data_IF_616262168240
#
_entry.id   IF_616262168240
#
_cell.length_a   1.000
_cell.length_b   1.000
_cell.length_c   1.000
_cell.angle_alpha   90.00
_cell.angle_beta   90.00
_cell.angle_gamma   90.00
#
_symmetry.space_group_name_H-M   'P 1'
#
loop_
_entity.id
_entity.type
_entity.pdbx_description
1 polymer ?
#
# COMPACT_ATOMS: atom_id res chain seq x y z
N UNK A 1 28.95 87.85 -8.72
CA UNK A 1 27.43 87.03 -8.59
C UNK A 1 27.29 85.65 -9.09
N UNK A 2 27.42 84.81 -8.60
CA UNK A 2 27.19 83.14 -8.25
C UNK A 2 27.06 82.67 -9.82
N UNK A 3 27.15 81.69 -10.05
CA UNK A 3 27.05 80.57 -10.96
C UNK A 3 26.35 79.69 -10.12
N UNK A 4 25.05 79.06 -10.37
CA UNK A 4 24.14 78.19 -9.56
C UNK A 4 24.44 76.89 -10.52
N UNK A 5 25.07 75.82 -9.81
CA UNK A 5 25.42 74.42 -9.94
C UNK A 5 24.06 73.73 -9.89
N UNK A 6 23.77 73.15 -11.55
CA UNK A 6 22.37 71.84 -11.38
C UNK A 6 23.22 70.87 -10.33
N UNK A 7 22.28 69.61 -9.35
CA UNK A 7 22.84 68.22 -9.06
C UNK A 7 22.67 67.90 -10.06
N UNK A 8 23.53 67.05 -9.75
CA UNK A 8 23.21 65.67 -10.54
C UNK A 8 22.56 64.40 -9.73
N UNK A 9 21.89 64.09 -10.32
CA UNK A 9 20.91 62.72 -9.70
C UNK A 9 21.65 61.48 -9.91
N UNK A 10 22.08 60.71 -9.11
CA UNK A 10 22.76 59.64 -9.04
C UNK A 10 21.38 58.36 -8.80
N UNK A 11 21.52 57.79 -9.63
CA UNK A 11 20.33 56.98 -9.82
C UNK A 11 20.91 55.37 -9.39
N UNK A 12 20.76 55.28 -7.98
CA UNK A 12 21.51 54.38 -7.46
C UNK A 12 20.42 52.91 -8.02
N UNK A 13 21.05 51.83 -9.03
CA UNK A 13 20.15 50.91 -9.33
C UNK A 13 20.18 49.66 -7.91
N UNK A 14 19.41 49.73 -7.11
CA UNK A 14 19.40 48.41 -5.96
C UNK A 14 18.68 47.01 -6.88
N UNK A 15 19.82 46.38 -7.08
CA UNK A 15 19.43 44.76 -7.00
C UNK A 15 18.94 44.24 -5.92
N UNK A 16 17.34 44.47 -5.91
CA UNK A 16 16.44 43.05 -5.08
C UNK A 16 16.90 41.83 -5.53
N UNK A 17 17.20 41.28 -4.46
CA UNK A 17 17.74 39.54 -4.74
C UNK A 17 16.79 38.79 -4.62
N UNK A 18 16.03 38.37 -5.67
CA UNK A 18 14.95 37.43 -5.80
C UNK A 18 15.27 36.16 -5.07
N UNK A 19 14.93 36.10 -4.15
CA UNK A 19 15.19 35.11 -3.23
C UNK A 19 13.73 33.99 -3.46
N UNK A 20 13.83 33.20 -4.35
CA UNK A 20 12.78 32.26 -4.86
C UNK A 20 13.17 31.25 -3.31
N UNK A 21 11.94 31.11 -2.49
CA UNK A 21 11.66 30.17 -1.26
C UNK A 21 11.26 28.88 -2.25
N UNK A 22 12.34 27.59 -1.90
CA UNK A 22 11.33 26.24 -2.37
C UNK A 22 10.57 25.75 -1.38
N UNK A 23 8.77 25.67 -1.02
CA UNK A 23 8.33 24.96 -0.28
C UNK A 23 8.14 23.47 -0.88
N UNK A 24 8.96 22.84 0.17
CA UNK A 24 8.99 21.35 -0.11
C UNK A 24 7.84 20.76 0.80
N UNK A 25 7.14 19.68 -0.11
CA UNK A 25 6.07 18.90 0.67
C UNK A 25 6.73 18.12 1.86
N UNK A 26 5.70 17.66 3.00
CA UNK A 26 5.60 16.63 4.01
C UNK A 26 5.88 15.51 3.57
N UNK A 27 6.42 14.53 3.59
CA UNK A 27 6.18 12.74 3.19
C UNK A 27 4.90 12.62 4.12
N UNK A 28 3.57 11.95 4.10
CA UNK A 28 2.71 11.60 4.70
C UNK A 28 2.29 9.88 4.13
N UNK A 29 1.82 9.43 5.33
CA UNK A 29 1.49 7.83 4.75
C UNK A 29 0.28 8.30 4.33
N UNK A 30 0.06 7.11 3.08
CA UNK A 30 -1.57 6.69 2.99
C UNK A 30 -1.88 5.63 2.97
N UNK A 31 -3.11 5.30 3.28
CA UNK A 31 -3.75 3.50 3.42
C UNK A 31 -4.36 3.00 2.23
N UNK A 32 -3.89 2.35 1.98
CA UNK A 32 -5.00 0.84 1.23
C UNK A 32 -5.70 0.01 1.89
N UNK A 33 -6.77 0.18 1.67
CA UNK A 33 -7.92 -0.68 2.62
C UNK A 33 -8.58 -1.71 1.77
N UNK A 34 -8.26 -3.06 1.81
CA UNK A 34 -8.53 -4.40 0.78
C UNK A 34 -10.05 -4.00 0.62
N UNK A 35 -10.94 -3.20 1.12
CA UNK A 35 -12.28 -3.55 0.62
C UNK A 35 -12.85 -1.70 0.09
N UNK A 36 -12.49 -0.71 0.83
CA UNK A 36 -12.34 0.42 0.15
C UNK A 36 -11.34 1.48 -0.29
N UNK A 37 -9.89 0.69 -0.70
CA UNK A 37 -9.23 0.75 -1.39
C UNK A 37 -8.37 1.84 -1.21
N UNK A 38 -7.54 2.43 -1.74
CA UNK A 38 -6.62 3.98 -1.63
C UNK A 38 -8.01 5.21 -0.85
N UNK A 39 -7.62 5.16 0.01
CA UNK A 39 -8.62 6.39 0.53
C UNK A 39 -8.62 7.90 -0.08
N UNK A 40 -7.21 7.93 -0.82
CA UNK A 40 -7.26 9.04 -1.24
C UNK A 40 -7.13 9.08 -2.77
N UNK A 41 -6.89 7.86 -3.90
CA UNK A 41 -7.55 8.07 -5.08
C UNK A 41 -8.85 7.11 -5.58
N UNK A 42 -9.31 6.65 -4.55
CA UNK A 42 -10.12 5.72 -4.63
C UNK A 42 -9.95 4.28 -5.29
N UNK A 43 -8.92 4.29 -5.80
CA UNK A 43 -8.30 2.37 -6.16
C UNK A 43 -8.73 1.62 -5.62
N UNK A 44 -9.34 0.57 -5.55
CA UNK A 44 -9.70 -0.47 -4.99
C UNK A 44 -8.55 -1.66 -5.52
N UNK A 45 -8.50 -2.41 -4.93
CA UNK A 45 -7.45 -3.62 -4.79
C UNK A 45 -8.14 -4.74 -6.09
N UNK A 46 -7.45 -5.11 -6.39
CA UNK A 46 -8.01 -6.49 -7.87
C UNK A 46 -7.10 -7.61 -6.96
N UNK A 47 -8.35 -8.23 -7.04
CA UNK A 47 -8.04 -9.75 -6.15
C UNK A 47 -8.15 -11.08 -7.45
N UNK A 48 -7.72 -11.81 -7.90
CA UNK A 48 -7.45 -12.53 -8.86
C UNK A 48 -6.76 -13.89 -8.20
N UNK A 49 -7.94 -15.05 -9.08
CA UNK A 49 -8.36 -15.23 -10.63
C UNK A 49 -9.93 -14.96 -10.24
N UNK A 50 -10.21 -13.74 -11.18
CA UNK A 50 -11.41 -13.30 -11.65
C UNK A 50 -12.26 -14.74 -11.87
N UNK A 51 -13.09 -15.38 -11.25
CA UNK A 51 -14.01 -16.38 -11.58
C UNK A 51 -15.22 -16.16 -11.93
N UNK A 52 -15.90 -16.58 -13.37
CA UNK A 52 -17.07 -16.46 -13.17
C UNK A 52 -18.21 -16.53 -11.91
N UNK A 53 -19.54 -15.67 -12.18
CA UNK A 53 -20.23 -15.86 -11.10
C UNK A 53 -20.61 -17.10 -10.40
N UNK A 54 -20.87 -17.96 -10.97
CA UNK A 54 -21.30 -19.27 -11.85
C UNK A 54 -20.71 -20.57 -10.53
N UNK A 55 -19.13 -20.23 -10.39
CA UNK A 55 -18.19 -21.08 -9.56
C UNK A 55 -18.53 -20.47 -7.95
N UNK A 56 -18.48 -19.39 -7.86
CA UNK A 56 -18.42 -18.79 -6.56
C UNK A 56 -16.95 -18.03 -6.78
N UNK A 57 -16.85 -16.93 -6.31
CA UNK A 57 -15.78 -16.06 -5.85
C UNK A 57 -14.53 -16.99 -4.98
N UNK A 58 -13.25 -16.71 -5.43
CA UNK A 58 -11.95 -17.16 -4.71
C UNK A 58 -11.88 -16.48 -3.43
N UNK A 59 -11.84 -14.93 -3.91
CA UNK A 59 -11.79 -14.29 -2.92
C UNK A 59 -12.81 -13.85 -2.12
N UNK A 60 -12.93 -13.78 -0.60
CA UNK A 60 -14.16 -13.57 -0.02
C UNK A 60 -13.70 -12.13 1.03
N UNK A 61 -14.61 -11.76 1.14
CA UNK A 61 -14.85 -10.66 2.50
C UNK A 61 -15.81 -11.08 3.60
N UNK A 62 -15.72 -10.33 4.72
CA UNK A 62 -16.88 -10.11 5.75
C UNK A 62 -18.43 -10.10 5.30
N UNK A 63 -18.71 -9.61 4.52
CA UNK A 63 -19.84 -9.55 3.69
C UNK A 63 -20.73 -10.80 2.55
N UNK A 64 -19.40 -11.44 1.86
CA UNK A 64 -19.92 -12.50 0.73
C UNK A 64 -19.44 -13.58 1.28
N UNK A 65 -18.69 -13.76 2.73
CA UNK A 65 -18.29 -14.92 3.45
C UNK A 65 -19.54 -15.39 4.51
N UNK A 66 -20.33 -16.19 3.56
CA UNK A 66 -21.61 -17.00 4.52
C UNK A 66 -21.49 -18.35 5.38
N UNK A 67 -20.84 -18.28 6.61
CA UNK A 67 -20.45 -20.02 6.95
C UNK A 67 -19.43 -20.46 6.87
N UNK A 68 -17.88 -19.66 6.77
CA UNK A 68 -16.90 -20.16 5.92
C UNK A 68 -16.12 -20.17 7.31
N UNK A 69 -15.21 -20.78 7.80
CA UNK A 69 -14.70 -21.36 9.00
C UNK A 69 -13.28 -20.61 9.16
N UNK A 70 -12.96 -20.52 10.02
CA UNK A 70 -11.46 -19.88 10.30
C UNK A 70 -11.36 -18.45 10.24
N UNK A 71 -12.32 -17.63 9.93
CA UNK A 71 -12.95 -16.22 9.84
C UNK A 71 -11.63 -15.11 11.01
N UNK A 72 -11.01 -14.01 10.64
CA UNK A 72 -10.34 -13.16 11.43
C UNK A 72 -11.83 -12.30 12.33
N UNK A 73 -11.98 -11.96 13.42
CA UNK A 73 -12.74 -10.96 13.92
C UNK A 73 -12.41 -9.72 13.33
N UNK A 74 -13.16 -8.94 12.81
CA UNK A 74 -13.40 -7.87 11.89
C UNK A 74 -13.44 -6.27 12.85
N UNK A 75 -13.44 -6.56 13.84
CA UNK A 75 -13.96 -5.53 15.37
C UNK A 75 -12.19 -5.51 15.20
N UNK A 76 -11.15 -6.37 14.71
CA UNK A 76 -9.38 -5.91 14.65
C UNK A 76 -9.06 -5.78 13.82
N UNK A 77 -9.56 -5.44 12.83
CA UNK A 77 -9.21 -5.30 11.61
C UNK A 77 -9.60 -3.74 11.06
N UNK A 78 -8.86 -3.29 9.89
CA UNK A 78 -9.01 -1.79 9.70
C UNK A 78 -10.22 -1.60 8.86
N UNK A 79 -10.67 -0.90 9.28
CA UNK A 79 -12.18 -0.50 9.23
C UNK A 79 -13.38 -1.72 9.17
N UNK A 80 -13.24 -2.83 9.90
CA UNK A 80 -13.91 -3.89 9.99
C UNK A 80 -13.99 -4.20 9.10
N UNK A 81 -13.21 -4.61 8.02
CA UNK A 81 -12.89 -5.10 6.59
C UNK A 81 -11.68 -6.13 6.51
N UNK A 82 -11.83 -7.24 5.49
CA UNK A 82 -10.84 -8.08 5.21
C UNK A 82 -11.23 -8.94 4.04
N UNK A 83 -9.71 -9.31 3.46
CA UNK A 83 -10.15 -10.18 2.05
C UNK A 83 -9.33 -10.89 2.18
N UNK A 84 -9.74 -12.28 2.16
CA UNK A 84 -9.30 -13.54 2.22
C UNK A 84 -9.43 -14.67 1.06
N UNK A 85 -8.41 -15.47 0.76
CA UNK A 85 -8.54 -16.51 0.07
C UNK A 85 -8.02 -17.49 0.41
N UNK A 86 -8.25 -18.79 -0.04
CA UNK A 86 -7.50 -20.29 0.23
C UNK A 86 -6.64 -20.29 -0.93
N UNK A 87 -5.29 -20.69 -1.05
CA UNK A 87 -4.63 -21.21 -2.58
C UNK A 87 -4.81 -22.74 -2.42
N UNK A 88 -5.20 -23.38 -3.15
CA UNK A 88 -4.51 -24.96 -3.63
C UNK A 88 -3.89 -24.86 -5.10
N UNK A 89 -2.76 -25.90 -5.35
CA UNK A 89 -1.98 -26.14 -6.70
C UNK A 89 -3.02 -25.90 -7.52
N UNK A 90 -3.89 -26.45 -8.16
CA UNK A 90 -5.26 -26.98 -8.84
C UNK A 90 -5.37 -25.37 -9.28
N UNK A 91 -5.47 -24.16 -8.43
CA UNK A 91 -5.70 -23.24 -9.18
C UNK A 91 -4.67 -22.33 -10.07
N UNK A 92 -4.05 -22.63 -9.91
CA UNK A 92 -2.36 -22.10 -10.76
C UNK A 92 -2.03 -21.20 -10.23
N UNK A 93 -2.22 -19.68 -9.68
CA UNK A 93 -1.99 -18.67 -9.23
C UNK A 93 -3.25 -17.64 -8.38
N UNK A 94 -2.93 -17.65 -7.18
CA UNK A 94 -4.02 -16.72 -6.33
C UNK A 94 -3.22 -14.96 -5.76
N UNK A 95 -3.54 -14.09 -6.39
CA UNK A 95 -2.78 -12.86 -6.38
C UNK A 95 -4.15 -11.55 -5.60
N UNK A 96 -3.59 -10.50 -5.42
CA UNK A 96 -3.98 -9.45 -5.55
C UNK A 96 -3.23 -8.00 -5.87
N UNK A 97 -3.34 -7.30 -6.37
CA UNK A 97 -2.80 -5.94 -6.78
C UNK A 97 -3.39 -4.58 -6.31
N UNK A 98 -2.33 -3.86 -6.07
CA UNK A 98 -2.93 -2.46 -5.78
C UNK A 98 -1.78 -1.11 -6.41
N UNK A 99 -2.22 0.04 -7.12
CA UNK A 99 -1.91 0.91 -6.96
C UNK A 99 -1.15 1.57 -6.15
N UNK A 100 0.02 2.75 -6.26
CA UNK A 100 0.34 3.61 -5.17
C UNK A 100 1.22 4.73 -5.94
N UNK A 101 1.48 5.77 -5.58
CA UNK A 101 2.23 6.72 -5.79
C UNK A 101 2.94 7.23 -4.61
N UNK A 102 4.52 6.46 -4.77
CA UNK A 102 5.26 6.99 -3.28
C UNK A 102 6.58 6.72 -3.01
N UNK A 103 7.04 6.56 -2.27
CA UNK A 103 8.82 6.22 -1.83
C UNK A 103 8.74 4.87 -1.17
N UNK A 104 7.68 4.60 -0.13
CA UNK A 104 7.82 3.46 0.59
C UNK A 104 6.19 2.57 0.44
N UNK A 105 6.55 1.24 0.97
CA UNK A 105 5.17 0.35 1.24
C UNK A 105 5.54 -0.57 2.33
N UNK A 106 4.22 -0.87 2.97
CA UNK A 106 4.63 -1.59 4.39
C UNK A 106 3.13 -2.01 4.18
N UNK A 107 3.06 -3.86 4.36
CA UNK A 107 1.67 -4.45 3.75
C UNK A 107 1.59 -5.56 5.26
N UNK A 108 0.09 -5.19 5.65
CA UNK A 108 -0.28 -6.02 6.59
C UNK A 108 -1.52 -7.03 6.65
N UNK A 109 -1.29 -8.06 7.04
CA UNK A 109 -2.06 -8.97 6.90
C UNK A 109 -2.50 -9.59 8.07
N UNK A 110 -3.54 -10.07 8.27
CA UNK A 110 -3.89 -11.16 9.70
C UNK A 110 -3.49 -12.75 9.42
N UNK A 111 -2.69 -13.51 10.72
CA UNK A 111 -2.46 -14.12 10.53
C UNK A 111 -2.96 -15.50 11.32
N UNK A 112 -3.52 -16.33 10.69
CA UNK A 112 -4.34 -17.77 11.41
C UNK A 112 -3.21 -18.47 11.76
N UNK A 113 -3.62 -19.20 12.85
CA UNK A 113 -2.34 -20.08 13.60
C UNK A 113 -3.27 -21.23 13.72
N UNK A 114 -4.26 -22.07 13.14
CA UNK A 114 -5.14 -23.27 13.70
C UNK A 114 -4.00 -24.52 13.25
N UNK A 115 -4.40 -25.29 14.49
CA UNK A 115 -3.58 -26.44 14.51
C UNK A 115 -3.80 -27.59 12.86
N UNK A 116 -2.62 -28.47 12.71
CA UNK A 116 -2.47 -29.06 12.05
C UNK A 116 -3.98 -30.56 12.57
N UNK A 117 -4.60 -30.89 11.14
CA UNK A 117 -5.43 -32.04 11.38
C UNK A 117 -7.01 -31.10 11.52
N UNK A 118 -6.91 -29.66 11.92
CA UNK A 118 -8.80 -29.24 12.13
C UNK A 118 -9.07 -28.89 10.47
N UNK A 119 -8.56 -29.05 9.35
CA UNK A 119 -9.27 -29.17 8.13
C UNK A 119 -8.91 -27.45 7.74
N UNK A 120 -8.23 -26.32 8.73
CA UNK A 120 -8.44 -24.74 8.31
C UNK A 120 -7.20 -24.54 8.06
N UNK A 121 -6.60 -23.80 6.91
CA UNK A 121 -5.78 -23.01 6.50
C UNK A 121 -4.58 -22.49 7.11
N UNK A 122 -3.62 -22.63 7.71
CA UNK A 122 -2.94 -21.59 8.61
C UNK A 122 -1.08 -21.40 7.67
N UNK A 123 -0.92 -21.96 7.03
CA UNK A 123 0.00 -21.72 6.56
C UNK A 123 0.02 -20.28 5.55
N UNK A 124 0.91 -18.89 5.10
CA UNK A 124 0.70 -18.61 4.56
C UNK A 124 1.94 -17.65 4.04
N UNK A 125 1.57 -18.33 2.66
CA UNK A 125 2.61 -17.85 1.55
C UNK A 125 2.72 -17.12 0.39
N UNK A 126 3.49 -16.31 -0.02
CA UNK A 126 3.62 -15.18 -1.01
C UNK A 126 4.95 -14.74 -1.36
N UNK A 127 4.64 -14.40 -2.26
CA UNK A 127 6.08 -13.75 -3.00
C UNK A 127 5.66 -12.10 -3.74
N UNK A 128 6.45 -10.97 -3.45
CA UNK A 128 6.24 -9.35 -3.72
C UNK A 128 6.64 -9.31 -5.01
N UNK A 129 5.65 -8.17 -6.08
CA UNK A 129 6.55 -8.03 -6.80
C UNK A 129 5.95 -6.21 -6.59
N UNK A 130 7.18 -4.89 -7.05
CA UNK A 130 7.20 -3.69 -7.67
C UNK A 130 7.19 -4.19 -9.39
N UNK A 131 6.29 -3.62 -9.74
CA UNK A 131 6.51 -3.65 -11.12
C UNK A 131 6.87 -4.05 -11.92
N UNK A 132 6.43 -5.57 -11.53
CA UNK A 132 7.11 -6.86 -12.41
C UNK A 132 8.22 -7.68 -11.89
N UNK A 133 8.94 -6.84 -10.99
CA UNK A 133 10.28 -6.88 -10.49
C UNK A 133 9.98 -7.80 -9.13
N UNK A 134 10.62 -8.71 -9.02
CA UNK A 134 10.53 -9.36 -7.66
C UNK A 134 11.18 -8.69 -6.53
N UNK A 135 11.01 -8.16 -5.72
CA UNK A 135 11.20 -7.40 -4.24
C UNK A 135 11.46 -8.20 -3.17
N UNK A 136 10.60 -9.47 -3.05
CA UNK A 136 10.72 -9.93 -1.50
C UNK A 136 9.67 -11.33 -1.40
N UNK A 137 9.53 -12.50 -0.30
CA UNK A 137 8.88 -12.99 -0.01
C UNK A 137 8.27 -13.27 1.30
N UNK A 138 7.28 -13.63 2.09
CA UNK A 138 6.28 -13.85 2.97
C UNK A 138 6.09 -15.34 3.18
N UNK A 139 6.90 -16.17 4.39
CA UNK A 139 6.27 -17.36 4.30
C UNK A 139 5.88 -17.50 6.07
N UNK A 140 4.86 -17.99 6.71
CA UNK A 140 4.44 -18.34 7.98
C UNK A 140 3.96 -20.02 8.30
N UNK A 141 4.26 -20.59 9.21
CA UNK A 141 4.11 -21.62 9.82
C UNK A 141 2.73 -21.60 10.86
N UNK A 142 2.36 -22.28 11.16
CA UNK A 142 1.46 -22.13 12.33
C UNK A 142 1.93 -22.87 13.84
N UNK A 143 1.89 -22.42 14.50
CA UNK A 143 2.16 -22.36 16.20
C UNK A 143 0.91 -23.27 16.32
N UNK A 144 -0.10 -23.74 15.97
CA UNK A 144 -1.22 -24.54 16.65
C UNK A 144 -1.67 -23.19 17.53
N UNK A 145 -1.87 -22.73 18.26
CA UNK A 145 -2.26 -21.95 19.00
C UNK A 145 -3.83 -22.12 18.82
N UNK A 146 -4.47 -21.83 18.07
CA UNK A 146 -6.04 -21.65 17.07
C UNK A 146 -5.82 -20.18 17.11
N UNK A 147 -5.06 -18.98 17.46
CA UNK A 147 -5.50 -17.69 17.47
C UNK A 147 -5.15 -17.31 16.05
N UNK A 148 -5.74 -15.69 15.78
CA UNK A 148 -5.15 -15.02 14.71
C UNK A 148 -4.55 -13.70 15.42
N UNK A 149 -2.99 -13.59 14.36
CA UNK A 149 -2.29 -12.43 14.63
C UNK A 149 -2.80 -11.08 13.81
N UNK A 150 -2.80 -10.23 14.35
CA UNK A 150 -3.65 -8.85 13.83
C UNK A 150 -2.62 -8.28 13.37
N UNK A 151 -2.69 -7.17 12.26
CA UNK A 151 -1.70 -6.04 12.19
C UNK A 151 0.25 -6.83 12.37
N UNK A 152 -0.03 -7.59 11.07
CA UNK A 152 1.33 -8.22 10.70
C UNK A 152 1.62 -7.86 9.82
N UNK A 153 2.81 -7.27 9.99
CA UNK A 153 3.59 -7.13 8.97
C UNK A 153 4.75 -7.79 8.34
N UNK A 154 3.65 -8.03 7.11
CA UNK A 154 4.73 -9.19 6.26
C UNK A 154 5.60 -8.71 5.04
N UNK A 155 5.25 -7.47 4.56
CA UNK A 155 6.04 -6.88 3.51
C UNK A 155 6.55 -5.17 4.19
N UNK A 156 8.11 -4.91 3.63
CA UNK A 156 8.03 -3.52 3.90
C UNK A 156 9.53 -3.02 2.75
N UNK A 157 8.92 -1.66 2.07
CA UNK A 157 10.23 -1.43 1.78
C UNK A 157 10.10 -0.11 1.52
N UNK A 158 11.39 0.85 2.03
CA UNK A 158 11.28 2.22 1.83
C UNK A 158 12.38 2.81 1.46
N UNK A 159 12.96 2.42 0.25
CA UNK A 159 13.75 3.01 -1.17
C UNK A 159 13.11 2.38 -2.10
N UNK A 160 11.86 3.01 -2.35
CA UNK A 160 11.46 2.64 -3.75
C UNK A 160 11.40 4.05 -4.40
N UNK A 161 11.84 4.55 -5.87
CA UNK A 161 12.02 5.64 -6.30
C UNK A 161 10.04 6.25 -6.63
N UNK A 162 10.50 7.75 -6.04
CA UNK A 162 9.36 8.28 -6.33
C UNK A 162 8.93 8.15 -7.66
N UNK A 163 7.52 7.77 -7.49
CA UNK A 163 6.64 7.56 -8.86
C UNK A 163 5.47 6.53 -8.64
N UNK A 164 4.70 6.43 -9.84
CA UNK A 164 3.38 5.54 -9.48
C UNK A 164 3.75 4.04 -9.79
N UNK A 165 3.50 3.32 -9.00
CA UNK A 165 4.29 2.33 -8.69
C UNK A 165 2.58 0.95 -8.70
N UNK A 166 2.92 0.11 -9.30
CA UNK A 166 2.05 -1.58 -9.37
C UNK A 166 2.45 -2.82 -8.25
N UNK A 167 2.42 -2.80 -6.86
CA UNK A 167 2.27 -4.10 -6.29
C UNK A 167 1.96 -5.04 -6.38
N UNK A 168 2.44 -6.04 -6.96
CA UNK A 168 1.56 -7.54 -7.12
C UNK A 168 2.02 -8.33 -5.85
N UNK A 169 1.09 -9.33 -5.09
CA UNK A 169 1.57 -10.08 -4.47
C UNK A 169 0.68 -11.16 -4.55
N UNK A 170 1.50 -12.46 -4.53
CA UNK A 170 1.22 -13.56 -5.46
C UNK A 170 2.06 -14.97 -4.94
N UNK A 171 0.78 -15.67 -4.59
CA UNK A 171 0.81 -17.29 -4.06
C UNK A 171 0.84 -18.34 -5.77
N UNK A 172 2.05 -19.13 -5.32
CA UNK A 172 1.83 -20.11 -6.68
C UNK A 172 2.79 -21.00 -5.97
N UNK A 173 2.57 -22.46 -6.56
CA UNK A 173 3.10 -23.22 -5.63
C UNK A 173 2.53 -24.43 -6.05
N UNK A 174 3.07 -25.90 -5.22
CA UNK A 174 2.21 -27.08 -4.60
C UNK A 174 1.75 -26.72 -3.41
N UNK A 175 2.17 -25.53 -2.69
CA UNK A 175 2.20 -25.80 -1.25
C UNK A 175 0.39 -25.01 -1.01
N UNK A 176 -0.54 -25.78 -0.35
CA UNK A 176 -1.75 -24.72 0.11
C UNK A 176 -1.48 -23.87 0.95
N UNK A 177 -1.99 -22.53 0.95
CA UNK A 177 -2.00 -21.27 1.69
C UNK A 177 -3.16 -20.95 1.65
N UNK A 178 -3.34 -19.57 2.65
CA UNK A 178 -3.69 -18.68 2.92
C UNK A 178 -3.72 -17.48 3.14
N UNK A 179 -4.59 -16.44 2.19
CA UNK A 179 -4.02 -15.13 2.34
C UNK A 179 -4.81 -14.46 2.80
N UNK A 180 -4.69 -13.28 3.96
CA UNK A 180 -6.40 -12.66 4.68
C UNK A 180 -5.71 -10.93 4.68
N UNK A 181 -6.21 -10.26 3.51
CA UNK A 181 -4.92 -8.99 3.51
C UNK A 181 -6.27 -8.20 4.52
N UNK A 182 -5.02 -6.76 4.93
CA UNK A 182 -6.40 -6.37 6.08
C UNK A 182 -5.81 -4.50 5.07
N UNK A 183 -4.97 -4.22 5.53
CA UNK A 183 -4.57 -3.17 4.57
C UNK A 183 -3.11 -2.56 4.01
N UNK A 184 -2.29 -2.07 2.96
CA UNK A 184 -0.99 -1.32 2.89
C UNK A 184 -1.09 0.17 3.41
N UNK A 185 0.00 0.52 3.70
CA UNK A 185 0.56 2.07 3.85
C UNK A 185 1.43 2.21 2.87
N UNK A 186 1.75 3.33 2.10
CA UNK A 186 2.41 4.08 1.74
C UNK A 186 2.72 5.41 2.15
N UNK A 187 4.16 5.97 1.38
CA UNK A 187 4.88 7.03 1.97
C UNK A 187 4.50 8.15 0.70
N UNK A 188 3.88 8.83 0.88
CA UNK A 188 3.35 9.92 -0.26
C UNK A 188 4.25 11.09 -0.36
N UNK A 189 5.23 11.21 -1.10
CA UNK A 189 5.93 12.86 -0.95
C UNK A 189 5.25 13.46 -1.90
N UNK A 190 4.81 14.81 -1.41
CA UNK A 190 4.15 16.09 -2.30
C UNK A 190 5.25 16.23 -3.71
N UNK A 191 4.66 17.25 -4.87
CA UNK A 191 6.12 17.77 -5.63
C UNK A 191 6.51 18.72 -4.74
N UNK A 192 7.52 19.15 -4.79
CA UNK A 192 8.28 20.36 -4.24
C UNK A 192 7.88 21.73 -5.36
N UNK A 193 7.49 22.63 -5.12
CA UNK A 193 7.14 23.89 -5.71
C UNK A 193 7.88 25.17 -5.93
N UNK A 194 8.18 25.26 -6.80
CA UNK A 194 9.06 27.08 -6.84
C UNK A 194 8.11 27.94 -6.86
N UNK A 195 8.04 28.78 -5.55
CA UNK A 195 7.27 30.19 -5.69
C UNK A 195 8.33 31.26 -6.16
N UNK A 196 8.06 31.34 -7.22
CA UNK A 196 8.43 33.30 -7.46
C UNK A 196 7.74 33.98 -6.65
N UNK A 197 7.99 34.54 -5.41
CA UNK A 197 7.68 35.86 -5.24
C UNK A 197 7.47 36.88 -6.13
N UNK A 198 6.49 37.41 -7.07
CA UNK A 198 6.34 38.60 -7.41
C UNK A 198 5.46 39.38 -6.49
N UNK A 199 6.79 40.55 -6.42
CA UNK A 199 6.46 41.58 -5.28
C UNK A 199 6.98 42.87 -6.08
#
# INVERSE_FOLDING_TARGET
>A
MYALGLPHAHWSLILIPFFGGLVGGSAVNRTIDDVFGDRVTGDLVQYLPEVPATEGPLWFNQTSCNGCAGVPDASLTLDNTWSAARYLADIGSMSLSMKFSGTAIYVFFVIPNFAAGTGLASAVICDFFIDGAAVGSFSHESDGSGAFTYNTLVYRNTSIPAGDHVLLIETTGASPAVIIFDYALYTYVPPVFFVANFT
#
